data_IF_880897889859
#
_entry.id   IF_880897889859
#
_cell.length_a   1.000
_cell.length_b   1.000
_cell.length_c   1.000
_cell.angle_alpha   90.00
_cell.angle_beta   90.00
_cell.angle_gamma   90.00
#
_symmetry.space_group_name_H-M   'P 1'
#
loop_
_entity.id
_entity.type
_entity.pdbx_description
1 polymer ?
#
# COMPACT_ATOMS: atom_id res chain seq x y z
N UNK A 1 13.28 4.35 -15.29
CA UNK A 1 13.82 5.29 -15.76
C UNK A 1 15.41 5.09 -15.05
N UNK A 2 15.75 4.98 -14.05
CA UNK A 2 17.69 5.25 -13.08
C UNK A 2 18.18 3.92 -14.04
N UNK A 3 17.65 3.21 -14.51
CA UNK A 3 18.39 1.86 -15.10
C UNK A 3 18.97 2.72 -16.59
N UNK A 4 17.82 3.08 -17.35
CA UNK A 4 18.32 3.47 -18.75
C UNK A 4 18.78 4.74 -18.85
N UNK A 5 19.01 5.60 -17.84
CA UNK A 5 19.96 6.56 -17.76
C UNK A 5 21.20 5.87 -17.51
N UNK A 6 21.17 5.24 -16.67
CA UNK A 6 22.41 4.24 -16.61
C UNK A 6 22.93 3.69 -17.80
N UNK A 7 22.13 2.71 -18.52
CA UNK A 7 22.47 2.29 -19.84
C UNK A 7 23.08 3.80 -20.93
N UNK A 8 22.07 4.49 -20.69
CA UNK A 8 22.22 5.65 -21.96
C UNK A 8 23.99 5.89 -21.39
N UNK A 9 24.62 6.45 -20.41
CA UNK A 9 25.80 6.73 -19.95
C UNK A 9 27.04 5.82 -20.21
N UNK A 10 26.68 4.49 -20.45
CA UNK A 10 27.60 3.05 -20.17
C UNK A 10 27.80 2.47 -21.72
N UNK A 11 26.63 3.23 -22.78
CA UNK A 11 26.26 2.34 -23.91
C UNK A 11 27.59 2.58 -24.28
N UNK A 12 28.97 3.69 -24.56
CA UNK A 12 29.90 3.37 -25.17
C UNK A 12 31.05 2.91 -24.57
N UNK A 13 30.87 2.59 -23.20
CA UNK A 13 32.07 1.66 -22.61
C UNK A 13 31.32 -0.02 -22.35
N UNK A 14 30.23 -0.28 -22.61
CA UNK A 14 29.79 -1.75 -22.70
C UNK A 14 28.81 -1.86 -23.90
N UNK A 15 28.99 -3.67 -24.24
CA UNK A 15 28.23 -3.68 -25.54
C UNK A 15 26.92 -4.09 -24.82
N UNK A 16 25.75 -3.00 -24.88
CA UNK A 16 24.06 -3.44 -23.96
C UNK A 16 23.14 -3.66 -24.91
N UNK A 17 22.69 -4.83 -25.25
CA UNK A 17 21.14 -4.05 -25.96
C UNK A 17 20.10 -3.96 -25.47
N UNK A 18 19.02 -3.53 -25.76
CA UNK A 18 17.87 -2.57 -24.69
C UNK A 18 16.56 -3.33 -25.47
N UNK A 19 15.92 -3.80 -24.94
CA UNK A 19 14.64 -4.66 -25.64
C UNK A 19 13.60 -4.33 -24.22
N UNK A 20 12.21 -4.01 -25.34
CA UNK A 20 11.23 -3.03 -24.47
C UNK A 20 10.93 -4.44 -23.70
N UNK A 21 10.22 -4.64 -22.69
CA UNK A 21 9.35 -6.07 -22.02
C UNK A 21 8.64 -5.32 -20.53
N UNK A 22 8.29 -6.12 -19.81
CA UNK A 22 7.20 -6.09 -19.16
C UNK A 22 7.53 -5.98 -17.63
N UNK A 23 9.08 -6.62 -17.33
CA UNK A 23 9.97 -6.27 -16.53
C UNK A 23 11.21 -5.78 -16.64
N UNK A 24 12.09 -5.20 -15.45
CA UNK A 24 13.52 -4.49 -16.41
C UNK A 24 14.58 -6.17 -15.31
N UNK A 25 14.55 -6.77 -16.72
CA UNK A 25 16.27 -7.65 -16.38
C UNK A 25 17.48 -7.45 -17.15
N UNK A 26 18.52 -7.77 -16.11
CA UNK A 26 19.87 -8.09 -16.90
C UNK A 26 20.17 -9.39 -16.78
N UNK A 27 20.42 -10.38 -18.19
CA UNK A 27 20.44 -11.61 -18.49
C UNK A 27 22.45 -11.58 -18.67
N UNK A 28 22.98 -11.43 -17.48
CA UNK A 28 24.57 -11.44 -18.13
C UNK A 28 24.99 -13.03 -18.72
N UNK A 29 24.86 -14.02 -18.23
CA UNK A 29 24.58 -15.30 -19.17
C UNK A 29 23.60 -16.25 -18.51
N UNK A 30 23.09 -17.20 -18.71
CA UNK A 30 22.35 -18.21 -19.01
C UNK A 30 21.89 -18.85 -17.54
N UNK A 31 23.55 -18.27 -16.34
CA UNK A 31 23.08 -18.85 -14.77
C UNK A 31 22.64 -17.86 -14.38
N UNK A 32 23.13 -16.34 -14.67
CA UNK A 32 23.25 -15.02 -13.85
C UNK A 32 22.38 -14.28 -14.48
N UNK A 33 21.14 -13.44 -14.15
CA UNK A 33 20.09 -12.64 -13.89
C UNK A 33 19.90 -11.41 -13.12
N UNK A 34 19.96 -10.50 -13.05
CA UNK A 34 19.30 -9.34 -11.91
C UNK A 34 18.08 -8.85 -12.23
N UNK A 35 17.17 -8.73 -11.38
CA UNK A 35 15.89 -8.85 -11.90
C UNK A 35 15.62 -7.46 -11.36
N UNK A 36 16.31 -6.97 -9.98
CA UNK A 36 16.27 -5.59 -9.21
C UNK A 36 17.09 -4.32 -9.90
N UNK A 37 16.38 -3.34 -9.37
CA UNK A 37 17.05 -1.93 -10.15
C UNK A 37 18.37 -1.76 -9.91
N UNK A 38 18.56 -1.80 -8.84
CA UNK A 38 19.67 -1.26 -7.76
C UNK A 38 20.83 -2.21 -8.37
N UNK A 39 20.44 -3.66 -8.64
CA UNK A 39 21.69 -4.22 -8.72
C UNK A 39 22.43 -4.78 -10.21
N UNK A 40 20.60 -4.27 -11.24
CA UNK A 40 21.45 -3.75 -12.50
C UNK A 40 22.10 -2.53 -12.64
N UNK A 41 21.62 -1.52 -12.04
CA UNK A 41 23.02 -0.33 -12.20
C UNK A 41 23.85 -0.14 -11.08
N UNK A 42 24.17 -0.83 -10.50
CA UNK A 42 25.54 -1.24 -9.80
C UNK A 42 26.38 -2.45 -10.61
N UNK A 43 25.54 -3.24 -11.39
CA UNK A 43 26.26 -3.97 -12.08
C UNK A 43 27.39 -2.90 -13.15
N UNK A 44 26.50 -2.37 -13.98
CA UNK A 44 26.98 -2.10 -14.98
C UNK A 44 27.39 -0.77 -14.66
N UNK A 45 27.54 0.04 -13.59
CA UNK A 45 28.76 1.17 -13.35
C UNK A 45 30.33 0.43 -12.88
N UNK A 46 29.95 -0.49 -12.02
CA UNK A 46 31.06 -0.90 -11.76
C UNK A 46 31.56 -1.80 -12.97
N UNK A 47 30.83 -2.43 -13.61
CA UNK A 47 32.03 -2.79 -15.33
C UNK A 47 32.39 -1.55 -16.35
N UNK A 48 31.70 -0.56 -16.27
CA UNK A 48 31.75 0.69 -16.39
C UNK A 48 32.76 1.58 -15.69
N UNK A 49 33.91 1.22 -15.46
CA UNK A 49 34.29 2.12 -14.29
C UNK A 49 35.16 3.29 -14.87
N UNK A 50 35.27 3.39 -16.10
CA UNK A 50 35.86 4.81 -17.37
C UNK A 50 34.73 5.49 -17.01
N UNK A 51 33.40 5.49 -16.72
CA UNK A 51 32.20 6.32 -16.81
C UNK A 51 32.00 6.82 -15.32
N UNK A 52 32.93 6.67 -14.28
CA UNK A 52 32.90 6.97 -13.05
C UNK A 52 31.61 7.22 -12.34
N UNK A 53 30.83 6.55 -12.73
CA UNK A 53 29.34 6.24 -12.05
C UNK A 53 29.12 5.95 -10.97
N UNK A 54 29.85 5.39 -10.49
CA UNK A 54 29.85 4.23 -8.68
C UNK A 54 31.16 5.62 -7.94
N UNK A 55 31.82 6.46 -8.48
CA UNK A 55 32.62 7.58 -7.46
C UNK A 55 34.17 6.74 -7.88
N UNK A 56 34.90 7.46 -7.01
CA UNK A 56 36.47 7.23 -6.95
C UNK A 56 36.96 6.79 -5.57
N UNK A 57 36.65 6.34 -4.72
CA UNK A 57 36.74 6.15 -3.50
C UNK A 57 35.44 5.59 -2.67
N UNK A 58 36.04 4.97 -1.35
CA UNK A 58 35.02 4.29 -0.54
C UNK A 58 33.75 5.02 0.15
N UNK A 59 34.57 6.51 0.41
CA UNK A 59 33.02 7.04 1.12
C UNK A 59 32.24 8.22 -0.21
N UNK A 60 32.82 8.57 -1.52
CA UNK A 60 31.95 8.17 -2.61
C UNK A 60 30.75 6.75 -2.65
N UNK A 61 31.66 5.59 -2.63
CA UNK A 61 30.57 4.64 -2.87
C UNK A 61 29.77 4.55 -1.97
N UNK A 62 29.85 4.55 -0.35
CA UNK A 62 28.92 4.73 0.32
C UNK A 62 27.90 5.32 0.41
N UNK A 63 28.34 6.84 0.35
CA UNK A 63 27.83 7.92 -0.07
C UNK A 63 26.53 7.67 -1.30
N UNK A 64 27.37 6.91 -2.30
CA UNK A 64 25.78 6.56 -3.98
C UNK A 64 25.40 5.90 -3.08
N UNK A 65 25.59 4.55 -2.53
CA UNK A 65 24.53 3.62 -2.06
C UNK A 65 24.00 3.78 -1.19
N UNK A 66 23.90 4.39 -0.11
CA UNK A 66 22.71 5.33 0.67
C UNK A 66 21.67 6.62 -0.58
N UNK A 67 22.42 7.24 -1.16
CA UNK A 67 21.64 7.96 -1.86
C UNK A 67 20.56 7.21 -2.70
N UNK A 68 21.18 5.97 -3.30
CA UNK A 68 20.30 4.48 -3.85
C UNK A 68 19.10 4.40 -3.15
N UNK A 69 19.67 4.06 -1.96
CA UNK A 69 18.40 3.21 -0.18
C UNK A 69 17.81 4.16 -0.05
N UNK A 70 18.11 5.41 -0.34
CA UNK A 70 17.42 6.93 0.41
C UNK A 70 16.18 6.88 -0.94
N UNK A 71 16.94 6.59 -1.90
CA UNK A 71 15.63 6.90 -3.32
C UNK A 71 14.54 5.70 -3.57
N UNK A 72 14.60 4.47 -3.05
CA UNK A 72 13.53 3.43 -2.94
C UNK A 72 13.29 3.63 -2.12
N UNK A 73 13.61 4.22 -0.80
CA UNK A 73 12.53 3.97 0.47
C UNK A 73 12.11 5.29 1.06
N UNK A 74 13.09 6.55 1.65
CA UNK A 74 12.41 7.56 1.94
C UNK A 74 11.47 8.32 1.03
N UNK A 75 12.53 8.65 -0.11
CA UNK A 75 12.01 9.48 -1.41
C UNK A 75 10.85 9.00 -2.01
N UNK A 76 10.56 7.17 -2.03
CA UNK A 76 9.29 6.88 -2.96
C UNK A 76 7.94 6.33 -2.01
N UNK A 77 8.50 6.66 -0.20
CA UNK A 77 7.33 6.45 0.79
C UNK A 77 6.62 7.82 0.92
N UNK A 78 5.27 8.21 0.61
CA UNK A 78 4.58 9.17 0.43
C UNK A 78 4.33 9.85 2.14
N UNK A 79 4.88 8.98 3.24
CA UNK A 79 4.91 9.47 4.63
C UNK A 79 5.84 10.24 4.81
N UNK A 80 6.98 9.70 4.50
CA UNK A 80 8.48 10.14 4.75
C UNK A 80 9.00 11.45 3.63
N UNK A 81 8.16 11.47 2.12
CA UNK A 81 8.28 12.13 1.46
C UNK A 81 8.74 13.55 1.75
N UNK A 82 7.98 14.48 2.48
CA UNK A 82 7.94 15.57 3.12
C UNK A 82 9.12 15.85 3.90
N UNK A 83 9.65 14.99 4.89
CA UNK A 83 11.10 14.88 5.48
C UNK A 83 12.42 14.84 4.50
N UNK A 84 12.23 13.68 3.30
CA UNK A 84 13.01 13.49 2.84
C UNK A 84 13.78 14.76 2.15
N UNK A 85 12.34 15.32 0.71
CA UNK A 85 12.67 15.98 0.19
C UNK A 85 13.33 17.45 0.99
N UNK A 86 13.42 17.49 2.36
CA UNK A 86 13.55 18.74 3.48
C UNK A 86 15.05 18.45 3.30
N UNK A 87 15.42 16.74 3.90
CA UNK A 87 17.13 15.99 3.60
C UNK A 87 17.40 16.54 2.36
N UNK A 88 17.18 15.89 1.84
CA UNK A 88 17.77 16.28 -0.24
C UNK A 88 18.08 17.73 -0.27
N UNK A 89 16.98 18.69 0.04
CA UNK A 89 17.44 19.95 -0.37
C UNK A 89 18.66 20.33 0.71
N UNK A 90 18.69 20.39 1.80
CA UNK A 90 19.56 21.02 2.75
C UNK A 90 20.85 20.11 2.48
N UNK A 91 21.01 18.88 2.01
CA UNK A 91 22.43 18.12 1.14
C UNK A 91 22.72 18.78 -0.05
N UNK A 92 21.63 19.14 -0.86
CA UNK A 92 21.73 20.03 -1.74
C UNK A 92 22.34 21.30 -1.98
N UNK A 93 22.25 22.41 -0.69
CA UNK A 93 22.33 23.58 -0.42
C UNK A 93 23.50 23.84 -1.18
N UNK A 94 24.45 23.31 -0.95
CA UNK A 94 26.31 24.11 -1.86
C UNK A 94 26.86 22.88 -2.59
N UNK A 95 25.76 21.98 -3.21
CA UNK A 95 26.70 20.97 -4.37
C UNK A 95 25.48 21.09 -5.35
N UNK A 96 26.27 20.67 -6.48
CA UNK A 96 26.08 20.81 -7.86
C UNK A 96 25.29 19.25 -8.11
N UNK A 97 26.14 18.05 -7.88
CA UNK A 97 25.68 16.34 -7.64
C UNK A 97 25.53 16.09 -6.28
N UNK A 98 24.64 14.95 -6.18
CA UNK A 98 24.61 14.50 -4.73
C UNK A 98 26.08 13.89 -4.05
N UNK A 99 26.85 12.97 -4.98
CA UNK A 99 28.02 12.89 -4.49
C UNK A 99 29.09 13.22 -5.85
N UNK A 100 30.48 13.58 -4.98
CA UNK A 100 31.12 14.12 -5.86
C UNK A 100 31.80 15.56 -6.23
N UNK A 101 31.75 15.35 -7.52
CA UNK A 101 32.17 16.59 -8.73
C UNK A 101 31.43 16.36 -10.12
N UNK A 102 31.00 14.94 -10.34
CA UNK A 102 30.30 14.69 -11.36
C UNK A 102 29.10 14.02 -10.91
N UNK A 103 28.37 13.46 -11.86
CA UNK A 103 26.80 12.69 -12.26
C UNK A 103 27.37 11.38 -11.90
N UNK A 104 26.45 10.62 -10.66
CA UNK A 104 26.88 9.55 -10.07
C UNK A 104 25.30 8.59 -10.58
N UNK A 105 25.48 7.10 -10.05
CA UNK A 105 24.09 6.76 -9.41
C UNK A 105 23.50 7.51 -8.50
N UNK A 106 23.80 7.83 -7.47
CA UNK A 106 23.12 8.92 -6.31
C UNK A 106 22.07 9.72 -6.95
N UNK A 107 22.48 10.24 -8.08
CA UNK A 107 22.01 11.65 -9.38
C UNK A 107 20.51 10.57 -9.80
N UNK A 108 21.04 9.70 -10.78
CA UNK A 108 20.55 8.95 -11.70
C UNK A 108 18.91 8.50 -10.94
N UNK A 109 19.53 7.65 -9.66
CA UNK A 109 18.51 6.99 -8.40
C UNK A 109 17.56 8.20 -8.22
N UNK A 110 17.86 9.34 -7.56
CA UNK A 110 17.18 9.93 -6.52
C UNK A 110 16.36 10.85 -8.01
N UNK A 111 16.52 11.20 -8.92
CA UNK A 111 16.34 11.78 -10.17
C UNK A 111 15.18 11.04 -10.43
N UNK A 112 15.41 10.32 -10.71
CA UNK A 112 14.31 9.00 -11.68
C UNK A 112 13.32 8.64 -10.36
N UNK A 113 13.46 8.78 -9.06
CA UNK A 113 12.29 8.70 -7.96
C UNK A 113 11.21 10.05 -7.72
N UNK A 114 12.26 10.90 -8.05
CA UNK A 114 11.40 12.30 -8.40
C UNK A 114 10.52 12.71 -9.26
N UNK A 115 10.98 11.96 -10.67
CA UNK A 115 10.25 12.33 -12.17
C UNK A 115 9.22 11.03 -11.88
N UNK A 116 8.81 9.83 -11.54
CA UNK A 116 7.72 9.12 -10.56
C UNK A 116 7.11 9.46 -9.95
N UNK A 117 7.61 10.33 -9.25
CA UNK A 117 6.78 11.05 -7.55
C UNK A 117 5.42 11.51 -8.22
N UNK A 118 4.51 11.69 -7.91
CA UNK A 118 3.35 12.47 -7.83
C UNK A 118 3.15 14.00 -7.07
N UNK A 119 3.73 13.53 -6.04
CA UNK A 119 3.65 14.70 -5.26
C UNK A 119 4.60 16.19 -5.54
N UNK A 120 6.33 15.28 -6.26
CA UNK A 120 7.26 16.13 -6.28
C UNK A 120 6.53 16.84 -7.68
N UNK A 121 5.95 16.09 -8.86
CA UNK A 121 5.54 17.17 -9.92
C UNK A 121 4.73 17.99 -10.07
N UNK A 122 3.33 17.94 -8.89
CA UNK A 122 2.64 18.68 -8.65
C UNK A 122 2.89 19.66 -7.75
N UNK A 123 4.52 19.58 -6.78
CA UNK A 123 5.11 20.91 -5.97
C UNK A 123 5.94 21.28 -7.47
N UNK A 124 6.23 21.05 -8.46
CA UNK A 124 7.07 21.63 -9.42
C UNK A 124 6.11 22.34 -10.46
N UNK A 125 5.30 22.00 -10.32
CA UNK A 125 3.99 22.49 -11.03
C UNK A 125 3.48 23.46 -10.36
N UNK A 126 2.92 23.90 -9.32
CA UNK A 126 2.84 24.82 -8.77
C UNK A 126 4.10 25.67 -7.94
N UNK A 127 5.20 25.25 -8.21
CA UNK A 127 6.86 25.68 -8.36
C UNK A 127 6.29 26.24 -6.76
N UNK A 128 6.28 25.49 -5.36
CA UNK A 128 6.23 24.92 -4.13
C UNK A 128 7.61 24.24 -3.61
N UNK A 129 8.12 23.27 -4.66
CA UNK A 129 8.81 22.32 -4.10
C UNK A 129 10.40 23.10 -3.67
N UNK A 130 10.87 22.78 -2.71
CA UNK A 130 12.73 23.32 -2.20
C UNK A 130 13.08 23.56 -3.18
N UNK A 131 13.75 24.84 -3.02
CA UNK A 131 14.85 25.77 -3.80
C UNK A 131 16.10 24.87 -4.55
N UNK A 132 16.61 24.27 -3.71
CA UNK A 132 17.75 23.37 -3.63
C UNK A 132 17.66 22.14 -4.83
N UNK A 133 16.53 21.45 -4.71
CA UNK A 133 16.26 20.80 -4.98
C UNK A 133 15.29 20.95 -6.56
N UNK A 134 14.43 21.80 -6.59
CA UNK A 134 14.14 21.91 -7.51
C UNK A 134 15.27 22.79 -8.82
N UNK A 135 16.76 23.40 -8.52
CA UNK A 135 17.62 23.81 -9.20
C UNK A 135 18.32 22.85 -9.65
N UNK A 136 18.53 21.67 -8.64
CA UNK A 136 19.56 20.85 -9.07
C UNK A 136 18.39 19.45 -9.77
N UNK A 137 17.10 19.54 -10.15
CA UNK A 137 16.28 18.36 -10.68
C UNK A 137 16.43 19.47 -12.09
N UNK A 138 15.66 20.54 -12.35
CA UNK A 138 16.28 21.46 -13.48
C UNK A 138 17.44 21.66 -14.40
N UNK A 139 18.68 21.51 -13.29
CA UNK A 139 19.74 21.21 -14.11
C UNK A 139 20.05 19.77 -14.71
N UNK A 140 19.74 18.75 -13.81
CA UNK A 140 19.70 17.20 -14.37
C UNK A 140 18.81 17.41 -16.14
N UNK A 141 17.61 18.10 -15.79
CA UNK A 141 16.56 17.28 -17.14
C UNK A 141 17.22 18.26 -18.22
N UNK A 142 17.91 19.35 -17.72
CA UNK A 142 18.45 20.17 -19.08
C UNK A 142 19.65 19.14 -19.72
N UNK A 143 20.01 18.51 -19.41
CA UNK A 143 21.37 17.52 -20.10
C UNK A 143 20.46 16.14 -21.22
N UNK A 144 21.32 16.14 -22.01
CA UNK A 144 21.30 15.96 -23.57
C UNK A 144 20.95 14.44 -23.09
N UNK A 145 21.29 13.68 -22.28
CA UNK A 145 21.37 12.22 -21.89
C UNK A 145 19.93 12.16 -20.88
N UNK A 146 19.76 13.17 -20.48
CA UNK A 146 17.95 12.75 -19.83
C UNK A 146 17.08 13.14 -20.28
N UNK A 147 17.23 14.33 -21.30
CA UNK A 147 16.23 14.12 -22.52
C UNK A 147 16.08 13.00 -23.38
N UNK A 148 17.02 12.90 -23.91
CA UNK A 148 17.11 11.59 -24.83
C UNK A 148 16.37 10.13 -23.45
N UNK A 149 16.65 9.90 -22.76
CA UNK A 149 15.68 8.89 -21.76
C UNK A 149 14.26 9.68 -21.66
N UNK A 150 14.35 9.86 -21.42
CA UNK A 150 12.70 11.23 -21.27
C UNK A 150 11.71 10.79 -22.61
N UNK A 151 12.67 10.95 -23.82
CA UNK A 151 12.06 11.17 -25.15
C UNK A 151 11.85 10.01 -25.79
N UNK A 152 12.34 9.42 -25.45
CA UNK A 152 12.53 7.73 -26.24
C UNK A 152 11.68 6.62 -25.46
N UNK A 153 11.84 6.78 -23.80
CA UNK A 153 10.76 6.09 -23.30
C UNK A 153 9.64 6.73 -22.14
N UNK A 154 9.15 7.52 -22.48
CA UNK A 154 8.19 8.19 -22.07
C UNK A 154 6.59 8.61 -23.58
N UNK A 155 7.51 7.85 -24.55
CA UNK A 155 6.73 8.02 -25.96
C UNK A 155 5.84 6.58 -26.15
N UNK A 156 6.28 5.64 -25.21
CA UNK A 156 5.15 4.20 -25.65
C UNK A 156 3.81 3.90 -24.75
N UNK A 157 3.25 4.85 -24.15
CA UNK A 157 2.47 4.61 -23.60
C UNK A 157 0.93 5.33 -24.76
N UNK A 158 1.44 4.94 -26.07
CA UNK A 158 0.15 4.21 -26.97
C UNK A 158 0.14 2.36 -26.84
N UNK A 159 -1.65 2.52 -26.27
CA UNK A 159 -2.49 2.05 -26.43
C UNK A 159 -2.94 1.00 -25.08
N UNK A 160 -3.84 1.61 -24.32
CA UNK A 160 -5.44 1.25 -25.03
C UNK A 160 -6.10 2.34 -24.74
N UNK A 161 -6.54 2.75 -25.91
CA UNK A 161 -7.61 3.91 -26.27
C UNK A 161 -8.47 3.04 -26.46
N UNK A 162 -9.38 2.32 -25.39
CA UNK A 162 -10.97 2.16 -25.32
C UNK A 162 -11.72 3.50 -24.87
N UNK A 163 -12.28 3.88 -25.85
CA UNK A 163 -13.56 4.85 -26.44
C UNK A 163 -14.24 4.61 -25.25
N UNK A 164 -14.15 5.56 -23.72
CA UNK A 164 -15.19 5.92 -22.95
C UNK A 164 -15.11 7.24 -23.02
N UNK A 165 -16.11 8.06 -23.31
CA UNK A 165 -15.95 9.57 -23.35
C UNK A 165 -16.48 10.07 -21.76
N UNK A 166 -15.44 10.41 -21.63
CA UNK A 166 -15.89 11.55 -20.21
C UNK A 166 -15.02 12.12 -20.01
N UNK A 167 -15.05 13.63 -19.86
CA UNK A 167 -13.98 14.52 -19.29
C UNK A 167 -13.20 15.03 -18.27
N UNK A 168 -12.01 15.63 -18.59
CA UNK A 168 -10.75 15.38 -18.06
C UNK A 168 -11.07 15.76 -16.19
N UNK A 169 -11.06 15.47 -15.26
CA UNK A 169 -10.61 15.71 -14.02
C UNK A 169 -9.85 15.44 -13.59
N UNK A 170 -9.00 16.61 -13.03
CA UNK A 170 -7.81 16.43 -12.28
C UNK A 170 -7.91 15.48 -11.44
N UNK A 171 -6.71 14.80 -11.00
CA UNK A 171 -6.02 14.13 -10.15
C UNK A 171 -6.22 14.67 -8.70
N UNK A 172 -6.88 15.24 -8.42
CA UNK A 172 -7.47 15.55 -6.97
C UNK A 172 -7.58 14.89 -6.24
N UNK A 173 -7.27 13.89 -5.31
CA UNK A 173 -7.54 12.56 -5.02
C UNK A 173 -9.11 12.83 -4.82
N UNK A 174 -9.67 11.89 -5.69
CA UNK A 174 -10.65 12.36 -6.07
C UNK A 174 -11.62 11.24 -5.00
N UNK A 175 -12.24 12.04 -4.83
CA UNK A 175 -13.18 11.43 -3.77
C UNK A 175 -14.35 10.33 -4.67
N UNK A 176 -14.20 9.07 -4.36
CA UNK A 176 -15.13 8.02 -5.56
C UNK A 176 -16.52 8.50 -5.51
N UNK A 177 -17.04 9.30 -6.78
CA UNK A 177 -17.98 9.58 -6.68
C UNK A 177 -19.42 7.72 -6.65
N UNK A 178 -20.00 7.81 -5.55
CA UNK A 178 -20.94 6.87 -5.23
C UNK A 178 -22.16 6.76 -6.29
N UNK A 179 -22.19 5.96 -7.43
CA UNK A 179 -22.79 5.62 -8.23
C UNK A 179 -24.31 5.35 -7.88
N UNK A 180 -25.26 5.55 -7.98
CA UNK A 180 -26.72 5.69 -7.39
C UNK A 180 -26.69 6.36 -5.88
N UNK A 181 -25.90 7.07 -5.42
CA UNK A 181 -26.33 7.82 -4.25
C UNK A 181 -27.30 8.67 -4.48
N UNK A 182 -27.83 8.50 -2.96
CA UNK A 182 -29.23 10.07 -3.47
C UNK A 182 -28.89 11.07 -1.77
N UNK A 183 -28.75 12.27 -2.06
CA UNK A 183 -28.77 13.09 -1.22
C UNK A 183 -29.58 13.06 -0.19
N UNK A 184 -29.08 12.73 0.95
CA UNK A 184 -30.11 12.39 2.08
C UNK A 184 -29.97 11.24 2.70
N UNK A 185 -29.45 9.76 1.97
CA UNK A 185 -29.78 8.50 1.87
C UNK A 185 -28.43 7.75 2.18
N UNK A 186 -26.89 8.54 1.88
CA UNK A 186 -25.91 7.66 2.54
C UNK A 186 -25.26 7.94 3.76
N UNK A 187 -25.03 6.23 3.89
CA UNK A 187 -24.74 6.33 5.40
C UNK A 187 -23.55 5.58 5.56
N UNK A 188 -22.49 6.11 5.83
CA UNK A 188 -21.17 5.67 6.16
C UNK A 188 -21.07 5.31 7.66
N UNK A 189 -19.96 4.31 7.67
CA UNK A 189 -19.44 3.99 9.35
C UNK A 189 -17.82 4.38 9.09
N UNK A 190 -17.18 4.91 10.44
CA UNK A 190 -16.16 4.55 10.82
C UNK A 190 -16.06 3.65 12.10
N UNK A 191 -15.35 2.70 11.78
CA UNK A 191 -15.44 1.61 12.67
C UNK A 191 -14.42 0.72 13.74
N UNK A 192 -13.76 1.89 14.76
CA UNK A 192 -12.19 1.25 15.33
C UNK A 192 -12.41 0.21 15.92
N UNK A 193 -11.70 -0.78 16.18
CA UNK A 193 -11.33 -1.55 17.53
C UNK A 193 -11.15 -0.65 18.11
N UNK A 194 -11.51 -1.00 19.54
CA UNK A 194 -11.12 -0.09 20.96
C UNK A 194 -9.95 -1.26 21.55
N UNK A 195 -9.07 -1.88 21.08
CA UNK A 195 -7.85 -2.80 21.38
C UNK A 195 -6.42 -1.87 21.15
N UNK A 196 -6.22 -0.27 20.67
CA UNK A 196 -5.44 0.39 20.67
C UNK A 196 -5.77 1.80 20.48
N UNK A 197 -4.13 2.60 20.21
CA UNK A 197 -4.68 4.10 19.93
C UNK A 197 -4.46 4.36 18.34
N UNK A 198 -5.61 5.28 18.18
CA UNK A 198 -5.51 6.12 16.72
C UNK A 198 -4.15 6.32 16.04
N UNK A 199 -4.25 6.19 14.52
CA UNK A 199 -2.56 6.43 13.83
C UNK A 199 -3.36 7.42 12.91
N UNK A 200 -2.50 8.15 11.92
CA UNK A 200 -2.75 8.31 10.92
C UNK A 200 -3.49 8.49 9.83
N UNK A 201 -3.63 6.81 10.08
CA UNK A 201 -4.11 5.79 8.72
C UNK A 201 -5.73 5.78 8.94
N UNK A 202 -6.28 5.81 10.49
CA UNK A 202 -7.11 5.86 11.13
C UNK A 202 -7.56 7.56 10.62
N UNK A 203 -6.78 8.73 10.67
CA UNK A 203 -7.55 9.61 10.36
C UNK A 203 -8.04 9.88 8.89
N UNK A 204 -7.22 9.06 8.32
CA UNK A 204 -7.89 8.98 6.83
C UNK A 204 -9.11 8.83 6.42
N UNK A 205 -8.77 7.49 7.06
CA UNK A 205 -10.35 6.47 7.35
C UNK A 205 -11.90 7.45 7.73
N UNK A 206 -11.87 8.01 9.22
CA UNK A 206 -12.49 8.75 9.66
C UNK A 206 -12.78 9.97 8.65
N UNK A 207 -12.06 10.75 8.65
CA UNK A 207 -12.28 11.61 7.66
C UNK A 207 -12.60 11.73 6.25
N UNK A 208 -12.53 10.69 5.63
CA UNK A 208 -13.28 10.15 4.41
C UNK A 208 -14.88 9.97 4.44
N UNK A 209 -14.99 9.26 5.57
CA UNK A 209 -16.31 8.89 5.87
C UNK A 209 -17.37 10.31 6.21
N UNK A 210 -16.28 11.14 7.06
CA UNK A 210 -16.77 12.33 7.25
C UNK A 210 -17.27 13.10 6.09
N UNK A 211 -16.13 13.07 5.02
CA UNK A 211 -16.61 13.99 3.82
C UNK A 211 -17.86 13.25 2.84
N UNK A 212 -17.91 11.50 3.40
CA UNK A 212 -19.25 11.47 1.81
C UNK A 212 -20.65 12.10 3.12
N UNK A 213 -20.64 11.95 4.55
CA UNK A 213 -21.50 12.04 5.21
C UNK A 213 -21.72 13.56 5.18
N UNK A 214 -20.70 14.87 4.91
CA UNK A 214 -21.10 16.15 4.41
C UNK A 214 -21.61 16.44 2.90
N UNK A 215 -20.72 16.04 2.21
CA UNK A 215 -20.58 15.61 0.71
C UNK A 215 -22.77 15.87 0.75
N UNK A 216 -23.30 14.58 1.28
CA UNK A 216 -24.28 13.78 0.22
C UNK A 216 -25.64 14.07 1.44
N UNK A 217 -24.68 14.92 2.44
CA UNK A 217 -26.32 15.75 3.37
C UNK A 217 -26.70 14.08 4.34
N UNK A 218 -25.82 13.07 4.27
CA UNK A 218 -25.66 11.86 4.77
C UNK A 218 -25.96 11.78 6.53
N UNK A 219 -25.65 10.48 6.44
CA UNK A 219 -25.25 10.33 8.14
C UNK A 219 -23.81 9.47 8.03
N UNK A 220 -23.10 9.53 9.23
CA UNK A 220 -21.99 8.94 9.83
C UNK A 220 -21.97 8.46 11.15
N UNK A 221 -21.71 6.79 11.09
CA UNK A 221 -22.27 6.08 12.23
C UNK A 221 -20.37 5.92 12.95
N UNK A 222 -20.52 6.41 14.22
CA UNK A 222 -19.19 6.06 15.14
C UNK A 222 -19.65 4.33 15.76
N UNK A 223 -18.84 3.32 15.39
CA UNK A 223 -19.58 2.31 15.70
C UNK A 223 -17.51 1.05 16.70
N UNK A 224 -18.00 1.30 17.62
CA UNK A 224 -16.99 0.53 17.96
C UNK A 224 -17.28 -1.10 17.70
N UNK A 225 -15.78 -1.62 17.08
CA UNK A 225 -16.03 -3.15 16.63
C UNK A 225 -15.60 -4.19 17.66
N UNK A 226 -16.71 -4.38 18.52
CA UNK A 226 -16.13 -5.00 20.01
C UNK A 226 -16.78 -6.09 20.54
N UNK A 227 -15.85 -6.88 19.56
CA UNK A 227 -15.89 -8.31 19.29
C UNK A 227 -15.03 -9.02 20.22
N UNK A 228 -13.80 -8.42 20.72
CA UNK A 228 -12.93 -9.09 21.46
C UNK A 228 -12.59 -8.26 22.62
N UNK A 229 -13.48 -9.38 23.92
CA UNK A 229 -13.42 -8.94 25.81
C UNK A 229 -11.94 -8.74 26.10
N UNK A 230 -10.78 -9.55 25.30
CA UNK A 230 -9.66 -9.74 25.79
C UNK A 230 -8.74 -8.35 25.63
N UNK A 231 -9.17 -8.04 24.43
CA UNK A 231 -8.06 -6.89 24.20
C UNK A 231 -8.81 -5.46 23.93
N UNK A 232 -10.12 -5.01 24.33
CA UNK A 232 -10.56 -4.30 24.71
C UNK A 232 -10.85 -3.13 25.67
N UNK A 233 -10.66 -2.08 25.78
CA UNK A 233 -10.69 -1.65 27.20
C UNK A 233 -11.33 -0.44 27.20
N UNK A 234 -12.32 0.05 27.90
CA UNK A 234 -12.72 1.89 28.31
C UNK A 234 -11.70 2.69 28.13
N UNK A 235 -10.55 2.91 28.97
CA UNK A 235 -9.47 3.79 28.34
C UNK A 235 -9.25 3.76 26.82
N UNK A 236 -8.95 3.18 25.82
CA UNK A 236 -9.05 3.18 24.36
C UNK A 236 -10.01 4.17 23.48
N UNK A 237 -11.27 3.45 23.80
CA UNK A 237 -12.40 3.95 23.76
C UNK A 237 -12.41 5.16 24.27
N UNK A 238 -12.27 6.45 25.31
CA UNK A 238 -12.02 7.14 25.81
C UNK A 238 -11.44 8.35 24.75
N UNK A 239 -9.79 7.75 24.65
CA UNK A 239 -9.04 8.37 23.52
C UNK A 239 -9.20 8.73 22.42
N UNK A 240 -9.62 7.25 21.54
CA UNK A 240 -10.52 7.41 20.32
C UNK A 240 -11.30 8.38 20.14
N UNK A 241 -12.15 8.79 21.18
CA UNK A 241 -13.20 9.79 20.85
C UNK A 241 -12.68 10.97 21.14
N UNK A 242 -11.63 10.95 22.17
CA UNK A 242 -11.05 12.55 22.10
C UNK A 242 -10.15 12.63 20.83
N UNK A 243 -9.47 11.37 20.03
CA UNK A 243 -8.93 11.53 18.98
C UNK A 243 -9.82 12.56 17.56
N UNK A 244 -10.89 11.92 17.60
CA UNK A 244 -11.86 11.83 16.79
C UNK A 244 -12.66 13.16 17.06
N UNK A 245 -12.66 13.81 18.19
CA UNK A 245 -12.90 15.10 18.74
C UNK A 245 -12.08 16.01 18.39
N UNK A 246 -10.96 16.12 17.89
CA UNK A 246 -9.53 16.26 18.16
C UNK A 246 -9.51 17.01 16.13
N UNK A 247 -10.21 15.79 15.36
CA UNK A 247 -10.09 15.60 13.78
C UNK A 247 -11.60 16.48 13.71
N UNK A 248 -11.93 17.03 14.42
CA UNK A 248 -13.83 17.52 14.33
C UNK A 248 -14.66 16.94 13.54
N UNK A 249 -14.30 15.77 13.50
CA UNK A 249 -15.49 14.66 13.30
C UNK A 249 -16.62 14.49 14.18
N UNK A 250 -17.69 14.62 13.02
CA UNK A 250 -18.97 15.08 14.41
C UNK A 250 -19.80 13.39 13.70
N UNK A 251 -19.92 12.37 14.23
CA UNK A 251 -20.73 10.96 13.76
C UNK A 251 -22.27 11.79 14.28
N UNK A 252 -23.65 11.07 14.02
CA UNK A 252 -24.45 11.38 13.58
C UNK A 252 -25.03 10.25 14.75
N UNK A 253 -24.28 8.83 14.87
CA UNK A 253 -24.94 7.74 15.51
C UNK A 253 -23.72 7.45 16.04
N UNK A 254 -23.74 6.87 17.74
CA UNK A 254 -22.68 5.87 18.33
C UNK A 254 -23.42 4.80 18.30
N UNK A 255 -23.00 3.71 18.31
CA UNK A 255 -23.41 1.97 18.00
C UNK A 255 -22.14 1.13 18.44
N UNK A 256 -22.24 0.51 19.08
CA UNK A 256 -21.68 -0.76 19.82
C UNK A 256 -22.06 -2.45 18.78
N UNK A 257 -20.73 -3.02 18.16
CA UNK A 257 -20.88 -4.29 17.69
C UNK A 257 -21.56 -5.48 18.48
N UNK A 258 -21.34 -5.37 19.74
CA UNK A 258 -21.99 -5.95 21.00
C UNK A 258 -23.12 -6.01 21.40
N UNK A 259 -24.02 -4.83 21.15
CA UNK A 259 -25.62 -4.62 20.79
C UNK A 259 -26.20 -5.20 20.21
N UNK A 260 -25.64 -5.96 19.04
CA UNK A 260 -26.38 -6.72 17.69
C UNK A 260 -25.98 -8.27 17.91
N UNK A 261 -25.07 -8.92 19.32
CA UNK A 261 -24.63 -10.14 18.89
C UNK A 261 -25.95 -11.18 19.27
N UNK A 262 -27.32 -11.03 19.69
CA UNK A 262 -28.62 -11.53 19.58
C UNK A 262 -28.65 -11.63 18.15
N UNK A 263 -28.86 -10.71 17.50
CA UNK A 263 -29.10 -10.46 15.78
C UNK A 263 -27.69 -11.54 15.02
N UNK A 264 -26.58 -11.59 15.18
CA UNK A 264 -25.71 -12.25 14.68
C UNK A 264 -25.59 -13.62 14.92
N UNK A 265 -26.13 -13.96 16.41
CA UNK A 265 -26.53 -15.54 16.72
C UNK A 265 -27.25 -15.73 16.01
N UNK A 266 -28.43 -15.28 16.16
CA UNK A 266 -29.75 -15.46 15.16
C UNK A 266 -29.42 -16.25 13.05
N UNK A 267 -28.56 -15.14 12.87
CA UNK A 267 -28.18 -15.25 11.88
C UNK A 267 -26.85 -16.55 11.90
N UNK A 268 -26.17 -16.64 12.31
CA UNK A 268 -25.41 -18.07 12.67
C UNK A 268 -26.19 -19.30 12.70
N UNK A 269 -27.17 -19.39 13.34
CA UNK A 269 -28.19 -20.84 13.40
C UNK A 269 -28.86 -20.78 12.27
N UNK A 270 -29.24 -19.68 11.54
CA UNK A 270 -30.07 -19.81 10.29
C UNK A 270 -29.19 -20.42 9.51
N UNK A 271 -27.66 -20.05 9.09
CA UNK A 271 -26.91 -20.83 8.49
C UNK A 271 -26.89 -22.23 8.72
N UNK A 272 -26.48 -22.42 10.32
CA UNK A 272 -26.74 -24.05 10.30
C UNK A 272 -27.76 -24.86 10.07
N UNK A 273 -29.02 -24.05 10.12
CA UNK A 273 -30.42 -24.63 9.89
C UNK A 273 -30.06 -24.81 7.86
N UNK A 274 -29.83 -23.82 7.43
CA UNK A 274 -29.78 -23.71 5.81
C UNK A 274 -28.87 -24.86 5.23
N UNK A 275 -28.25 -25.49 5.89
CA UNK A 275 -26.63 -26.48 6.17
C UNK A 275 -25.38 -25.28 4.98
N UNK A 276 -25.51 -24.34 5.74
CA UNK A 276 -24.45 -23.51 5.11
C UNK A 276 -23.01 -23.04 6.43
N UNK A 277 -23.52 -23.35 7.54
CA UNK A 277 -22.19 -23.24 8.55
C UNK A 277 -22.42 -25.06 9.27
N UNK A 278 -20.95 -24.95 10.00
CA UNK A 278 -20.78 -26.32 10.30
C UNK A 278 -19.99 -25.82 11.88
N UNK A 279 -20.01 -26.43 12.98
CA UNK A 279 -19.09 -25.88 14.24
C UNK A 279 -18.04 -27.35 13.62
N UNK A 280 -16.60 -26.65 14.41
CA UNK A 280 -15.56 -27.64 14.07
C UNK A 280 -14.97 -27.32 15.14
N UNK A 281 -14.28 -28.95 15.78
CA UNK A 281 -13.41 -28.68 17.12
C UNK A 281 -11.97 -29.31 16.77
N UNK A 282 -11.81 -29.28 15.44
CA UNK A 282 -10.50 -29.24 14.47
C UNK A 282 -9.49 -28.20 15.05
N UNK A 283 -8.24 -28.72 15.77
CA UNK A 283 -6.93 -27.86 16.23
C UNK A 283 -6.76 -26.72 15.09
N UNK A 284 -6.29 -25.65 16.16
CA UNK A 284 -6.22 -24.50 15.06
C UNK A 284 -5.01 -24.22 14.06
N UNK A 285 -3.90 -25.34 14.62
CA UNK A 285 -3.00 -25.71 13.35
C UNK A 285 -3.33 -27.10 12.44
N UNK A 286 -3.93 -27.53 12.83
CA UNK A 286 -4.37 -28.52 11.93
C UNK A 286 -5.25 -27.77 10.95
N UNK A 287 -6.83 -27.44 11.30
CA UNK A 287 -7.10 -26.43 9.99
C UNK A 287 -6.21 -25.81 9.21
N UNK A 288 -5.31 -24.89 9.88
CA UNK A 288 -4.29 -24.35 8.89
C UNK A 288 -3.90 -25.13 7.92
N UNK A 289 -3.54 -26.21 8.59
CA UNK A 289 -3.04 -27.20 7.14
C UNK A 289 -4.24 -27.25 6.49
N UNK A 290 -5.31 -28.22 7.05
CA UNK A 290 -6.37 -28.60 5.97
C UNK A 290 -6.62 -27.36 4.89
N UNK A 291 -7.01 -26.25 5.33
CA UNK A 291 -7.16 -24.61 4.51
C UNK A 291 -6.09 -24.84 3.70
N UNK A 292 -4.96 -25.14 3.71
CA UNK A 292 -3.53 -24.75 2.83
C UNK A 292 -3.60 -26.00 1.72
N UNK A 293 -4.01 -27.16 2.42
CA UNK A 293 -3.98 -28.44 1.39
C UNK A 293 -5.54 -28.34 0.83
N UNK A 294 -6.15 -27.49 1.05
CA UNK A 294 -7.94 -27.36 0.39
C UNK A 294 -8.59 -28.91 1.05
N UNK A 295 -8.18 -29.18 1.89
CA UNK A 295 -8.76 -29.96 2.27
C UNK A 295 -9.86 -29.93 3.50
N UNK A 296 -11.12 -30.70 3.03
CA UNK A 296 -11.93 -30.56 3.76
C UNK A 296 -12.11 -31.18 5.33
N UNK A 297 -12.55 -30.53 6.43
CA UNK A 297 -12.53 -30.70 7.55
C UNK A 297 -13.89 -32.18 8.04
N UNK A 298 -13.85 -32.58 8.80
CA UNK A 298 -13.86 -34.13 8.91
C UNK A 298 -15.57 -33.89 9.28
N UNK A 299 -15.41 -32.64 10.14
CA UNK A 299 -16.83 -32.10 10.62
C UNK A 299 -18.17 -31.21 9.39
N UNK A 300 -17.14 -30.76 8.01
CA UNK A 300 -17.72 -30.23 7.77
C UNK A 300 -19.33 -30.46 6.26
N UNK A 301 -19.28 -31.92 6.51
CA UNK A 301 -20.98 -32.31 6.15
C UNK A 301 -21.71 -32.95 7.22
N UNK A 302 -21.08 -32.64 8.80
CA UNK A 302 -22.16 -33.15 10.33
C UNK A 302 -23.46 -32.62 9.81
N UNK A 303 -24.65 -33.30 10.54
CA UNK A 303 -26.04 -33.30 10.51
C UNK A 303 -26.06 -31.57 11.12
N UNK A 304 -27.27 -31.07 10.67
CA UNK A 304 -27.80 -29.76 10.99
C UNK A 304 -27.98 -30.31 12.92
N UNK A 305 -28.62 -31.26 13.17
CA UNK A 305 -28.55 -31.53 14.74
C UNK A 305 -27.49 -31.99 15.24
N UNK A 306 -26.57 -32.33 14.67
CA UNK A 306 -25.10 -32.38 15.77
C UNK A 306 -24.95 -31.01 15.44
N UNK A 307 -24.42 -30.27 14.36
CA UNK A 307 -23.96 -28.86 14.47
C UNK A 307 -24.58 -27.82 15.80
N UNK A 308 -26.08 -27.75 15.68
CA UNK A 308 -26.69 -27.54 16.93
C UNK A 308 -26.17 -27.58 18.22
N UNK A 309 -25.89 -29.36 18.05
CA UNK A 309 -25.89 -29.61 19.41
C UNK A 309 -24.09 -28.85 20.25
N UNK A 310 -23.22 -29.10 19.21
CA UNK A 310 -21.61 -28.42 19.32
C UNK A 310 -22.36 -27.05 19.78
N UNK A 311 -23.13 -26.30 18.69
CA UNK A 311 -23.72 -25.05 18.83
C UNK A 311 -23.64 -24.54 20.14
N UNK A 312 -24.71 -25.18 21.05
CA UNK A 312 -25.31 -24.88 22.16
C UNK A 312 -24.19 -25.33 23.67
N UNK A 313 -23.56 -26.01 23.17
CA UNK A 313 -22.04 -26.32 24.13
C UNK A 313 -21.25 -24.83 23.99
N UNK A 314 -20.67 -24.57 22.81
CA UNK A 314 -20.09 -22.94 22.60
C UNK A 314 -20.63 -21.60 23.25
N UNK A 315 -22.19 -21.80 23.35
CA UNK A 315 -23.08 -20.82 23.71
C UNK A 315 -22.80 -20.86 25.32
N UNK A 316 -22.78 -22.16 25.96
CA UNK A 316 -22.91 -22.54 27.36
C UNK A 316 -21.54 -21.79 27.73
N UNK A 317 -20.75 -21.98 26.97
CA UNK A 317 -19.12 -22.02 27.52
C UNK A 317 -18.46 -22.82 28.04
N UNK A 318 -18.79 -24.11 27.77
CA UNK A 318 -18.12 -25.57 28.42
C UNK A 318 -16.91 -25.56 27.79
N UNK A 319 -15.88 -26.82 28.23
CA UNK A 319 -14.68 -27.42 27.90
C UNK A 319 -14.87 -27.12 26.49
N UNK A 320 -15.33 -28.49 26.11
CA UNK A 320 -15.94 -28.65 24.62
C UNK A 320 -16.15 -27.48 23.80
N UNK A 321 -17.04 -26.91 24.46
CA UNK A 321 -17.56 -25.47 23.73
C UNK A 321 -16.20 -24.25 23.36
N UNK A 322 -15.50 -24.67 24.65
CA UNK A 322 -14.39 -23.92 23.98
C UNK A 322 -13.47 -23.81 22.83
N UNK A 323 -13.06 -25.25 22.56
CA UNK A 323 -12.60 -25.53 22.10
C UNK A 323 -13.05 -25.78 19.85
N UNK A 324 -14.13 -25.13 19.90
CA UNK A 324 -14.67 -24.96 19.12
C UNK A 324 -14.82 -23.87 18.36
N UNK A 325 -15.13 -24.05 17.08
CA UNK A 325 -15.21 -22.91 16.41
C UNK A 325 -16.45 -22.74 15.30
N UNK A 326 -17.38 -21.59 14.87
CA UNK A 326 -18.29 -21.74 13.95
C UNK A 326 -17.46 -21.70 12.67
N UNK A 327 -17.78 -22.37 11.24
CA UNK A 327 -17.29 -22.12 10.01
C UNK A 327 -18.65 -21.72 9.07
N UNK A 328 -18.53 -20.95 7.96
CA UNK A 328 -19.19 -20.88 6.68
C UNK A 328 -18.65 -22.08 5.71
N UNK A 329 -19.58 -22.69 5.15
CA UNK A 329 -19.52 -23.98 4.71
C UNK A 329 -19.97 -23.35 3.17
N UNK A 330 -18.43 -22.50 2.18
CA UNK A 330 -18.22 -22.29 1.15
C UNK A 330 -17.56 -23.03 0.54
N UNK A 331 -15.86 -22.77 -0.23
CA UNK A 331 -15.48 -23.33 -1.45
C UNK A 331 -13.93 -23.05 -0.48
N UNK A 332 -13.56 -24.82 -0.33
CA UNK A 332 -12.33 -25.13 -0.48
C UNK A 332 -11.25 -25.11 -1.28
N UNK A 333 -11.85 -24.88 -2.37
CA UNK A 333 -11.06 -25.13 -3.66
C UNK A 333 -11.01 -23.69 -4.63
N UNK A 334 -11.55 -22.34 -3.72
CA UNK A 334 -11.39 -21.33 -4.22
C UNK A 334 -9.93 -21.17 -3.90
N UNK A 335 -9.19 -19.78 -4.99
CA UNK A 335 -8.36 -19.52 -4.62
C UNK A 335 -8.14 -18.01 -3.99
N UNK A 336 -9.65 -17.62 -3.67
CA UNK A 336 -9.54 -16.70 -2.57
C UNK A 336 -9.79 -17.48 -1.16
N UNK A 337 -8.44 -16.99 -0.43
CA UNK A 337 -8.33 -17.70 1.04
C UNK A 337 -8.90 -17.31 1.91
N UNK A 338 -9.89 -16.44 2.15
CA UNK A 338 -10.40 -16.13 2.46
C UNK A 338 -12.33 -16.54 2.57
N UNK A 339 -12.54 -17.61 1.30
CA UNK A 339 -13.16 -18.64 1.29
C UNK A 339 -13.26 -19.79 1.02
#
# INVERSE_FOLDING_TARGET
LGALLTVEHVKDHVKISVEEGKETILRISDQVTFTDVNSIVRYLARIATSAGLYGSNLLEHTEIDHWMEFSTTKLSTPTEFALAIQELNNSLSLRTYLVGNCLTLADFSVWAALKGNNIWQEQLAQNTGPVHVKRWYKFLEAQNSFQSVDSKWTVGDTVRKIKVTTEKKQDIGKFVDLPGSEMGKVIVRFPPEASGYLHIGHAKAALLNQHYQITFKGKLIMRFDDTNPEKEKEDFEKVILEDVAMLHIKPDQFSYTSDHFEKIMKYAEKLIHEGKAYVDDTPAEQMKMEREQRIESKHRNNSVEKNFQMWEEMKKGTEYGQTCCLRAKIDMNSNNGCM
#
